data_IF_067631756170
#
_entry.id   IF_067631756170
#
_cell.length_a   1.000
_cell.length_b   1.000
_cell.length_c   1.000
_cell.angle_alpha   90.00
_cell.angle_beta   90.00
_cell.angle_gamma   90.00
#
_symmetry.space_group_name_H-M   'P 1'
#
loop_
_entity.id
_entity.type
_entity.pdbx_description
1 polymer ?
#
# COMPACT_ATOMS: atom_id res chain seq x y z
N UNK A 1 35.75 -0.91 -0.73
CA UNK A 1 34.50 0.34 -1.39
C UNK A 1 33.29 -0.52 -0.80
N UNK A 2 32.92 -0.28 0.10
CA UNK A 2 31.82 -0.91 0.66
C UNK A 2 30.46 -0.58 -0.37
N UNK A 3 29.83 -1.03 -0.88
CA UNK A 3 28.64 -0.89 -1.82
C UNK A 3 27.65 -0.20 -0.73
N UNK A 4 26.81 0.94 -1.25
CA UNK A 4 25.77 1.24 0.06
C UNK A 4 25.02 -0.29 -0.33
N UNK A 5 24.72 -0.72 1.47
CA UNK A 5 23.65 -1.02 1.54
C UNK A 5 22.21 -0.79 1.03
N UNK A 6 21.83 -2.04 -0.06
CA UNK A 6 20.84 -1.60 -1.06
C UNK A 6 19.58 -1.16 0.23
N UNK A 7 18.63 0.06 0.62
CA UNK A 7 17.89 0.33 1.47
C UNK A 7 16.26 -0.72 0.57
N UNK A 8 16.23 -1.94 0.88
CA UNK A 8 15.43 -2.82 0.20
C UNK A 8 14.14 -2.16 0.54
N UNK A 9 13.55 -1.33 1.43
CA UNK A 9 12.41 -0.10 1.43
C UNK A 9 12.17 0.56 0.29
N UNK A 10 12.85 1.14 -0.31
CA UNK A 10 12.68 2.31 -1.10
C UNK A 10 12.05 2.18 -2.38
N UNK A 11 11.94 0.85 -2.52
CA UNK A 11 10.79 0.45 -3.86
C UNK A 11 9.40 0.21 -3.37
N UNK A 12 9.45 0.20 -2.01
CA UNK A 12 8.08 -0.18 -1.11
C UNK A 12 7.65 1.39 -0.39
N UNK A 13 8.55 1.90 -0.55
CA UNK A 13 8.11 3.55 0.03
C UNK A 13 7.23 4.02 -0.73
N UNK A 14 8.05 3.33 -2.15
CA UNK A 14 7.56 4.84 -3.65
C UNK A 14 6.16 4.12 -3.79
N UNK A 15 6.09 2.37 -3.91
CA UNK A 15 4.52 2.37 -4.10
C UNK A 15 3.74 2.66 -2.74
N UNK A 16 4.14 2.65 -1.56
CA UNK A 16 3.41 3.02 -1.07
C UNK A 16 2.89 4.76 -0.75
N UNK A 17 3.41 5.32 -1.52
CA UNK A 17 3.52 6.80 -2.04
C UNK A 17 1.54 7.43 -1.78
N UNK A 18 0.74 6.63 -2.83
CA UNK A 18 -0.37 7.25 -2.96
C UNK A 18 -1.57 6.99 -1.91
N UNK A 19 -0.90 6.17 -0.86
CA UNK A 19 -2.24 5.87 0.52
C UNK A 19 -0.78 6.40 1.88
N UNK A 20 0.31 7.18 1.39
CA UNK A 20 0.58 7.48 2.53
C UNK A 20 -0.04 8.53 3.73
N UNK A 21 -0.68 9.40 3.01
CA UNK A 21 -1.55 10.12 4.14
C UNK A 21 -2.30 9.60 5.36
N UNK A 22 -2.50 8.08 4.83
CA UNK A 22 -3.27 7.29 6.17
C UNK A 22 -2.36 6.59 6.66
N UNK A 23 -1.33 5.99 6.29
CA UNK A 23 -0.30 5.08 6.62
C UNK A 23 0.40 6.38 8.10
N UNK A 24 0.97 7.76 7.83
CA UNK A 24 1.53 8.41 8.61
C UNK A 24 0.08 8.88 9.84
N UNK A 25 -1.26 8.72 9.39
CA UNK A 25 -2.17 9.32 10.50
C UNK A 25 -2.59 8.10 11.83
N UNK A 26 -2.19 8.49 13.09
CA UNK A 26 -2.17 7.71 14.16
C UNK A 26 -3.86 7.17 14.31
N UNK A 27 -4.72 7.90 13.94
CA UNK A 27 -6.37 7.53 14.36
C UNK A 27 -6.85 6.35 12.90
N UNK A 28 -5.64 6.79 11.86
CA UNK A 28 -6.14 5.23 11.13
C UNK A 28 -6.11 3.93 11.34
N UNK A 29 -7.18 2.76 11.39
CA UNK A 29 -7.22 1.63 12.17
C UNK A 29 -6.81 0.85 10.61
N UNK A 30 -7.51 0.77 9.34
CA UNK A 30 -7.54 0.06 8.62
C UNK A 30 -7.85 0.85 7.34
N UNK A 31 -6.65 0.20 5.98
CA UNK A 31 -7.26 0.89 4.51
C UNK A 31 -7.48 -0.20 3.72
N UNK A 32 -8.61 -0.38 3.10
CA UNK A 32 -9.33 -1.35 2.45
C UNK A 32 -8.78 -0.63 0.73
N UNK A 33 -8.18 -1.38 -0.14
CA UNK A 33 -8.24 -1.21 -1.43
C UNK A 33 -8.98 -2.18 -2.37
N UNK A 34 -10.42 -2.12 -2.20
CA UNK A 34 -11.29 -3.02 -3.23
C UNK A 34 -10.91 -3.24 -4.51
N UNK A 35 -10.70 -2.00 -5.22
CA UNK A 35 -10.41 -1.35 -7.00
C UNK A 35 -9.64 -0.16 -7.15
N UNK A 36 -9.37 0.18 -8.28
CA UNK A 36 -8.49 1.27 -8.52
C UNK A 36 -8.81 2.18 -8.38
N UNK A 37 -8.81 3.42 -7.90
CA UNK A 37 -8.83 4.93 -8.12
C UNK A 37 -9.53 5.17 -6.26
N UNK A 38 -9.81 4.22 -5.63
CA UNK A 38 -10.10 4.39 -4.34
C UNK A 38 -9.55 3.73 -3.72
N UNK A 39 -9.60 4.49 -1.76
CA UNK A 39 -9.83 3.20 -0.85
C UNK A 39 -10.80 3.92 0.34
N UNK A 40 -11.17 2.79 1.00
CA UNK A 40 -12.20 2.62 1.98
C UNK A 40 -11.17 2.91 3.24
N UNK A 41 -11.43 3.51 4.54
CA UNK A 41 -10.38 4.06 5.46
C UNK A 41 -11.29 4.25 6.94
N UNK A 42 -11.26 3.09 7.66
CA UNK A 42 -11.49 2.96 8.92
C UNK A 42 -10.57 3.95 10.07
N UNK A 43 -11.46 4.93 10.84
CA UNK A 43 -10.93 5.83 11.66
C UNK A 43 -11.04 5.23 12.86
N UNK A 44 -9.94 5.54 14.18
CA UNK A 44 -10.75 5.31 15.47
C UNK A 44 -12.13 5.71 15.72
N UNK A 45 -13.10 5.19 16.50
CA UNK A 45 -14.24 5.91 17.31
C UNK A 45 -15.25 6.78 16.25
N UNK A 46 -14.76 6.08 14.78
CA UNK A 46 -15.75 6.33 13.58
C UNK A 46 -16.98 4.88 13.44
N UNK A 47 -18.00 5.30 13.29
CA UNK A 47 -18.83 4.25 13.39
C UNK A 47 -18.83 4.06 11.39
N UNK A 48 -18.32 4.10 10.48
CA UNK A 48 -18.47 3.87 9.24
C UNK A 48 -17.24 3.76 8.69
N UNK A 49 -16.47 3.41 7.71
CA UNK A 49 -15.52 3.62 6.75
C UNK A 49 -15.79 4.95 5.74
N UNK A 50 -14.52 5.11 5.46
CA UNK A 50 -15.10 6.87 4.68
C UNK A 50 -14.02 6.35 3.39
N UNK A 51 -14.89 6.70 2.29
CA UNK A 51 -14.47 6.61 0.50
C UNK A 51 -13.37 7.58 0.14
N UNK A 52 -12.64 7.47 -0.07
CA UNK A 52 -11.30 8.40 -0.46
C UNK A 52 -11.17 8.15 -1.59
N UNK A 53 -11.08 9.29 -2.62
CA UNK A 53 -10.66 9.07 -3.94
C UNK A 53 -9.22 9.19 -4.08
N UNK A 54 -8.75 8.31 -5.20
CA UNK A 54 -6.84 8.42 -4.86
C UNK A 54 -7.21 7.77 -6.53
N UNK A 55 -7.03 8.74 -7.23
CA UNK A 55 -6.56 8.62 -8.97
C UNK A 55 -5.32 8.02 -9.15
N UNK A 56 -4.53 8.05 -8.51
CA UNK A 56 -2.92 7.77 -8.92
C UNK A 56 -2.86 5.98 -8.20
N UNK A 57 -4.14 5.61 -7.25
CA UNK A 57 -3.64 3.87 -6.98
C UNK A 57 -4.88 3.35 -8.17
N UNK A 58 -3.75 2.98 -9.50
CA UNK A 58 -4.12 2.36 -10.63
C UNK A 58 -4.37 1.09 -10.36
N UNK A 59 -4.58 -0.22 -10.98
CA UNK A 59 -4.49 -1.35 -11.21
C UNK A 59 -3.07 -1.67 -11.23
N UNK A 60 -1.94 -0.89 -12.10
CA UNK A 60 -0.49 -1.39 -12.03
C UNK A 60 -0.22 -0.89 -10.92
N UNK A 61 -0.79 0.03 -9.88
CA UNK A 61 -0.04 0.32 -8.62
C UNK A 61 -0.12 -0.58 -7.49
N UNK A 62 -1.91 -1.18 -7.64
CA UNK A 62 -1.85 -2.03 -6.47
C UNK A 62 -1.27 -3.47 -7.04
N UNK A 63 -0.95 -3.54 -7.96
CA UNK A 63 -0.32 -5.34 -8.33
C UNK A 63 1.36 -4.90 -8.03
N UNK A 64 1.44 -3.30 -8.34
CA UNK A 64 3.09 -3.33 -8.13
C UNK A 64 3.26 -2.76 -6.93
N UNK A 65 2.25 -2.51 -5.76
CA UNK A 65 2.05 -2.59 -4.65
C UNK A 65 2.63 -4.13 -3.88
N UNK A 66 1.39 -5.31 -3.92
CA UNK A 66 1.38 -6.42 -3.61
C UNK A 66 2.47 -6.63 -3.98
N UNK A 67 3.13 -7.31 -5.01
CA UNK A 67 4.52 -7.99 -5.40
C UNK A 67 5.16 -7.06 -4.28
N UNK A 68 5.68 -5.80 -4.19
CA UNK A 68 6.56 -5.31 -3.37
C UNK A 68 6.57 -5.91 -1.72
N UNK A 69 5.35 -6.27 -1.29
CA UNK A 69 4.74 -6.35 -0.14
C UNK A 69 5.21 -8.07 0.63
N UNK A 70 5.07 -8.57 -1.14
CA UNK A 70 4.94 -10.35 -0.49
C UNK A 70 6.86 -10.43 -1.50
N UNK A 71 7.41 -9.72 -1.74
CA UNK A 71 9.19 -9.30 -2.11
C UNK A 71 9.93 -8.95 -0.28
N UNK A 72 8.77 -8.21 0.25
CA UNK A 72 9.75 -8.10 1.67
C UNK A 72 9.32 -8.90 2.74
N UNK A 73 8.71 -9.79 2.78
CA UNK A 73 7.94 -10.63 3.51
C UNK A 73 8.43 -12.51 2.93
N UNK A 74 9.28 -12.38 1.91
CA UNK A 74 9.80 -13.60 1.20
C UNK A 74 8.78 -14.45 0.21
N UNK A 75 7.47 -13.55 0.25
CA UNK A 75 6.71 -14.74 -0.17
C UNK A 75 6.40 -13.60 -1.79
N UNK A 76 5.59 -14.84 -3.08
CA UNK A 76 5.16 -14.33 -4.10
C UNK A 76 3.93 -13.99 -3.95
N UNK A 77 3.44 -12.80 -5.03
CA UNK A 77 2.34 -12.96 -5.30
C UNK A 77 2.11 -13.11 -6.70
N UNK A 78 1.28 -13.89 -7.36
CA UNK A 78 1.13 -13.69 -9.23
C UNK A 78 -0.37 -13.89 -9.65
N UNK A 79 -0.53 -14.24 -10.53
CA UNK A 79 -1.73 -14.95 -11.58
C UNK A 79 -2.15 -16.48 -10.51
N UNK A 80 -1.10 -17.28 -10.36
CA UNK A 80 -0.64 -18.78 -9.66
C UNK A 80 -1.11 -18.50 -8.35
N UNK A 81 -0.80 -17.89 -7.70
CA UNK A 81 -0.68 -17.56 -6.50
C UNK A 81 -1.06 -15.99 -6.01
N UNK A 82 -2.78 -15.98 -5.76
CA UNK A 82 -3.17 -15.00 -5.68
C UNK A 82 -3.18 -14.55 -3.87
#
# INVERSE_FOLDING_TARGET
>A
MNAPARNLTVFLDRALGPIRPWLDDDQVVEICANGPGEVWVERFGQAAMECHPVPELTELAIRHLAERIAGHSGQSVNEEHP
#
